data_IF_822439358257
#
_entry.id   IF_822439358257
#
_cell.length_a   1.000
_cell.length_b   1.000
_cell.length_c   1.000
_cell.angle_alpha   90.00
_cell.angle_beta   90.00
_cell.angle_gamma   90.00
#
_symmetry.space_group_name_H-M   'P 1'
#
loop_
_entity.id
_entity.type
_entity.pdbx_description
1 polymer ?
#
# COMPACT_ATOMS: atom_id res chain seq x y z
N UNK A 1 34.10 -7.86 -17.98
CA UNK A 1 32.94 -6.21 -17.21
C UNK A 1 31.78 -7.18 -16.87
N UNK A 2 31.53 -7.11 -15.89
CA UNK A 2 30.08 -7.92 -14.77
C UNK A 2 29.11 -7.31 -15.48
N UNK A 3 28.36 -7.90 -16.60
CA UNK A 3 27.22 -7.21 -17.12
C UNK A 3 26.05 -7.75 -16.22
N UNK A 4 25.67 -6.83 -15.02
CA UNK A 4 24.36 -7.02 -14.48
C UNK A 4 23.22 -6.50 -15.01
N UNK A 5 22.44 -7.88 -15.02
CA UNK A 5 21.13 -8.40 -14.86
C UNK A 5 20.45 -6.82 -15.47
N UNK A 6 20.12 -6.03 -16.22
CA UNK A 6 19.36 -5.00 -16.56
C UNK A 6 17.90 -5.10 -16.92
N UNK A 7 17.60 -6.46 -16.55
CA UNK A 7 16.21 -6.59 -17.86
C UNK A 7 15.13 -6.80 -16.67
N UNK A 8 14.99 -6.88 -15.09
CA UNK A 8 13.99 -6.98 -15.16
C UNK A 8 13.18 -5.81 -14.18
N UNK A 9 13.71 -4.71 -13.81
CA UNK A 9 13.18 -2.96 -14.15
C UNK A 9 12.65 -3.03 -15.53
N UNK A 10 12.34 -3.36 -16.05
CA UNK A 10 11.43 -2.95 -16.98
C UNK A 10 10.20 -2.59 -16.27
N UNK A 11 9.91 -0.99 -16.12
CA UNK A 11 9.12 -0.44 -16.22
C UNK A 11 7.45 -0.93 -15.28
N UNK A 12 7.62 -1.68 -14.06
CA UNK A 12 6.90 -2.11 -13.32
C UNK A 12 5.94 -0.88 -12.66
N UNK A 13 4.53 -0.53 -13.80
CA UNK A 13 3.68 0.77 -13.31
C UNK A 13 3.27 1.11 -12.07
N UNK A 14 3.43 -0.13 -11.25
CA UNK A 14 2.54 -0.19 -9.90
C UNK A 14 3.94 -0.06 -9.03
N UNK A 15 4.65 -0.52 -9.51
CA UNK A 15 5.96 0.01 -8.02
C UNK A 15 6.02 1.35 -7.99
N UNK A 16 5.93 1.90 -9.13
CA UNK A 16 6.05 3.83 -9.99
C UNK A 16 5.09 4.36 -9.18
N UNK A 17 3.85 4.18 -9.64
CA UNK A 17 2.45 4.64 -8.86
C UNK A 17 2.32 4.19 -7.16
N UNK A 18 3.50 3.45 -6.80
CA UNK A 18 3.55 3.21 -5.22
C UNK A 18 4.34 4.31 -4.56
N UNK A 19 5.70 4.37 -5.21
CA UNK A 19 6.17 5.49 -4.90
C UNK A 19 5.55 6.73 -4.54
N UNK A 20 5.24 7.02 -6.12
CA UNK A 20 4.75 8.63 -6.44
C UNK A 20 3.11 8.53 -5.43
N UNK A 21 2.60 7.61 -5.04
CA UNK A 21 1.58 7.79 -4.16
C UNK A 21 2.16 7.98 -2.42
N UNK A 22 3.18 7.26 -1.99
CA UNK A 22 3.95 7.90 -0.83
C UNK A 22 4.75 8.95 -1.23
N UNK A 23 5.06 9.22 -1.70
CA UNK A 23 5.67 10.77 -2.02
C UNK A 23 4.55 11.91 -2.00
N UNK A 24 3.09 11.94 -2.17
CA UNK A 24 2.16 12.62 -2.25
C UNK A 24 1.63 12.54 -0.85
N UNK A 25 1.49 11.51 0.00
CA UNK A 25 1.48 11.30 1.39
C UNK A 25 2.51 11.87 2.05
N UNK A 26 3.73 12.42 1.70
CA UNK A 26 4.79 13.29 2.58
C UNK A 26 4.52 14.52 2.51
N UNK A 27 4.06 15.12 1.28
CA UNK A 27 3.62 16.33 0.43
C UNK A 27 2.45 16.57 1.23
N UNK A 28 1.52 15.84 2.01
CA UNK A 28 0.12 16.15 2.39
C UNK A 28 -0.90 15.88 1.20
N UNK A 29 -0.54 15.64 0.21
CA UNK A 29 -1.30 15.77 -0.84
C UNK A 29 -2.41 14.01 -0.88
N UNK A 30 -3.19 13.71 -0.10
CA UNK A 30 -3.78 12.71 0.70
C UNK A 30 -4.63 11.75 -0.53
N UNK A 31 -5.85 13.18 -1.16
CA UNK A 31 -6.67 13.11 -2.60
C UNK A 31 -5.52 12.26 -3.83
N UNK A 32 -4.63 12.44 -3.82
CA UNK A 32 -3.84 11.83 -5.15
C UNK A 32 -2.80 10.88 -4.71
N UNK A 33 -2.62 10.56 -3.31
CA UNK A 33 -2.18 9.03 -2.32
C UNK A 33 -2.83 8.04 -2.64
N UNK A 34 -4.14 8.66 -2.53
CA UNK A 34 -5.30 7.80 -2.64
C UNK A 34 -5.66 7.43 -3.96
N UNK A 35 -5.70 7.94 -5.00
CA UNK A 35 -5.89 7.82 -6.09
C UNK A 35 -5.24 7.02 -6.93
N UNK A 36 -3.79 7.11 -6.39
CA UNK A 36 -2.68 5.91 -6.84
C UNK A 36 -2.23 5.05 -6.04
N UNK A 37 -2.91 4.59 -4.97
CA UNK A 37 -2.49 3.61 -4.13
C UNK A 37 -3.78 2.55 -3.96
N UNK A 38 -4.87 3.52 -4.39
CA UNK A 38 -6.37 2.70 -4.37
C UNK A 38 -6.36 1.15 -5.34
N UNK A 39 -5.64 1.57 -6.78
CA UNK A 39 -5.79 0.75 -7.58
C UNK A 39 -4.73 -0.83 -7.35
N UNK A 40 -3.83 -0.19 -6.64
CA UNK A 40 -2.49 -1.27 -6.62
C UNK A 40 -3.06 -1.96 -5.19
N UNK A 41 -3.39 -1.53 -3.94
CA UNK A 41 -4.40 -2.25 -2.96
C UNK A 41 -5.70 -3.32 -4.03
N UNK A 42 -6.24 -2.91 -4.59
CA UNK A 42 -7.16 -3.73 -4.90
C UNK A 42 -6.91 -4.78 -5.53
N UNK A 43 -6.31 -4.55 -6.76
CA UNK A 43 -5.22 -5.18 -7.96
C UNK A 43 -4.13 -6.74 -7.01
N UNK A 44 -3.90 -6.28 -6.29
CA UNK A 44 -2.26 -7.04 -5.66
C UNK A 44 -3.16 -6.85 -4.40
N UNK A 45 -4.07 -7.42 -3.67
CA UNK A 45 -3.82 -7.30 -1.93
C UNK A 45 -3.21 -8.27 -1.01
N UNK A 46 -2.52 -9.41 -1.79
CA UNK A 46 -1.47 -10.19 -1.19
C UNK A 46 -0.32 -10.11 -1.70
N UNK A 47 0.01 -8.84 -2.68
CA UNK A 47 1.47 -8.79 -2.85
C UNK A 47 2.17 -7.83 -1.86
N UNK A 48 3.36 -8.25 -1.77
CA UNK A 48 4.22 -6.85 -0.87
C UNK A 48 4.29 -5.50 -1.41
N UNK A 49 3.99 -5.31 -2.58
CA UNK A 49 3.33 -4.01 -3.16
C UNK A 49 2.34 -3.57 -2.89
N UNK A 50 0.85 -4.37 -2.60
CA UNK A 50 -0.52 -4.16 -2.47
C UNK A 50 -0.46 -3.47 -0.68
N UNK A 51 0.16 -4.87 -0.26
CA UNK A 51 0.47 -4.71 1.42
C UNK A 51 0.50 -3.23 1.50
N UNK A 52 2.05 -2.56 1.09
CA UNK A 52 2.58 -1.65 1.46
C UNK A 52 1.40 -0.38 0.21
N UNK A 53 0.98 -0.25 -0.42
CA UNK A 53 -0.48 0.45 -1.06
C UNK A 53 -1.40 0.82 0.25
N UNK A 54 -1.80 -0.60 0.17
CA UNK A 54 -2.78 -0.47 1.62
C UNK A 54 -2.32 0.17 3.12
N UNK A 55 -1.39 -0.39 3.65
CA UNK A 55 -0.96 0.83 4.90
C UNK A 55 -0.50 2.33 4.13
N UNK A 56 -0.15 2.71 3.14
CA UNK A 56 -0.44 4.38 3.06
C UNK A 56 -1.79 4.61 2.54
N UNK A 57 -2.85 3.99 2.22
CA UNK A 57 -3.74 4.11 2.11
C UNK A 57 -4.01 4.63 3.15
N UNK A 58 -4.58 3.75 4.58
CA UNK A 58 -4.75 4.25 5.76
C UNK A 58 -4.05 5.10 6.22
N UNK A 59 -2.64 5.67 5.92
CA UNK A 59 -1.99 6.82 6.42
C UNK A 59 -2.85 7.98 5.46
N UNK A 60 -3.38 7.54 4.26
CA UNK A 60 -3.88 8.70 3.34
C UNK A 60 -5.62 9.17 3.86
N UNK A 61 -5.86 7.82 4.55
CA UNK A 61 -7.55 8.35 4.61
C UNK A 61 -7.60 8.66 6.33
N UNK A 62 -6.38 8.63 7.34
CA UNK A 62 -6.96 9.20 8.95
C UNK A 62 -6.60 10.05 8.01
N UNK A 63 -5.58 10.94 7.26
CA UNK A 63 -4.78 12.22 7.52
C UNK A 63 -5.66 13.05 6.40
N UNK A 64 -6.62 12.56 5.74
CA UNK A 64 -7.49 13.46 5.26
C UNK A 64 -8.64 13.51 5.62
N UNK A 65 -9.16 12.81 7.13
CA UNK A 65 -10.42 12.88 7.72
C UNK A 65 -11.28 11.79 7.47
N UNK A 66 -10.78 10.47 6.08
CA UNK A 66 -11.28 9.49 6.22
C UNK A 66 -11.05 8.76 7.10
N UNK A 67 -11.32 8.89 8.79
CA UNK A 67 -11.29 7.85 9.47
C UNK A 67 -11.98 6.62 9.21
N UNK A 68 -13.31 6.75 9.07
CA UNK A 68 -13.60 5.14 8.71
C UNK A 68 -13.78 3.90 7.48
N UNK A 69 -12.90 4.83 6.66
CA UNK A 69 -12.19 3.98 5.60
C UNK A 69 -11.09 3.64 6.09
N UNK A 70 -10.45 4.72 7.06
CA UNK A 70 -8.72 4.09 7.31
C UNK A 70 -9.19 3.02 8.40
N UNK A 71 -9.88 3.03 9.04
CA UNK A 71 -10.63 1.92 10.32
C UNK A 71 -10.91 0.38 9.51
N UNK A 72 -12.09 0.49 8.24
CA UNK A 72 -12.32 -0.74 7.81
C UNK A 72 -10.93 -1.37 7.18
N UNK A 73 -10.14 -0.41 6.70
CA UNK A 73 -9.01 -1.21 5.92
C UNK A 73 -8.21 -1.93 6.89
N UNK A 74 -7.69 -1.04 8.18
CA UNK A 74 -7.55 -1.36 9.61
C UNK A 74 -7.70 -3.02 9.79
N UNK A 75 -8.79 -2.75 9.84
CA UNK A 75 -9.52 -4.47 10.21
C UNK A 75 -9.48 -5.26 8.83
N UNK A 76 -9.63 -4.99 7.75
CA UNK A 76 -9.28 -6.27 6.59
C UNK A 76 -7.85 -6.38 6.89
N UNK A 77 -7.03 -5.48 6.96
CA UNK A 77 -5.47 -5.79 7.35
C UNK A 77 -5.08 -6.87 8.59
N UNK A 78 -5.86 -6.24 9.51
CA UNK A 78 -5.99 -7.50 10.64
C UNK A 78 -6.32 -8.48 10.56
N UNK A 79 -7.44 -9.11 9.97
CA UNK A 79 -7.59 -10.33 9.23
C UNK A 79 -7.54 -10.88 8.27
N UNK A 80 -6.71 -10.28 7.53
CA UNK A 80 -5.77 -10.86 6.48
C UNK A 80 -4.33 -11.55 6.83
N UNK A 81 -3.77 -10.94 8.19
CA UNK A 81 -2.88 -11.58 8.52
C UNK A 81 -3.35 -12.72 9.82
N UNK A 82 -3.96 -13.78 9.69
CA UNK A 82 -4.06 -15.01 10.56
C UNK A 82 -3.07 -15.32 10.63
N UNK A 83 -1.71 -14.95 11.46
CA UNK A 83 -0.71 -15.63 11.68
C UNK A 83 -0.64 -14.83 12.90
N UNK A 84 -0.58 -15.41 14.10
CA UNK A 84 -0.24 -15.29 16.00
C UNK A 84 -0.91 -14.60 16.49
N UNK A 85 -2.02 -14.68 16.47
CA UNK A 85 -2.63 -14.63 17.90
C UNK A 85 -3.57 -15.50 18.73
N UNK A 86 -3.29 -16.86 18.18
CA UNK A 86 -3.86 -18.31 18.63
C UNK A 86 -3.06 -19.06 19.35
N UNK A 87 -2.04 -18.83 20.56
CA UNK A 87 -1.44 -19.80 21.02
C UNK A 87 -1.51 -19.44 22.52
N UNK A 88 -2.71 -18.89 23.28
CA UNK A 88 -2.81 -18.58 24.78
C UNK A 88 -4.40 -19.11 24.62
N UNK A 89 -4.39 -20.00 24.94
CA UNK A 89 -5.99 -20.87 25.23
C UNK A 89 -5.57 -22.08 25.84
#
# INVERSE_FOLDING_TARGET
>A
MSSTDRSKEELNPDLNSLELGLAAIKQKQYQQAIALLEPIADSQPHTKVGFKAQIGLVKAYDRSGQSDRAISLCQTLTLETPEKIRTLG
#
